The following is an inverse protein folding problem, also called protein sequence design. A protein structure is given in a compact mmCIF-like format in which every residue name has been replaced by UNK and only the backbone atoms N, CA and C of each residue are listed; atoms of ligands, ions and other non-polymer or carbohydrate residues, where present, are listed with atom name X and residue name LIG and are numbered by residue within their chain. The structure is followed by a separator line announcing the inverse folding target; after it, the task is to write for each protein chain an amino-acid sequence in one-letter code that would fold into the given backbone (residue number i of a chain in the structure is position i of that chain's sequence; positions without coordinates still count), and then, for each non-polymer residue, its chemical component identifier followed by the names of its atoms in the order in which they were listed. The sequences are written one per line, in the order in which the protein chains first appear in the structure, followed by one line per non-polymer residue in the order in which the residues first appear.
data_IF_104986832427
#
_entry.id   IF_104986832427
#
_cell.length_a   1.000
_cell.length_b   1.000
_cell.length_c   1.000
_cell.angle_alpha   90.00
_cell.angle_beta   90.00
_cell.angle_gamma   90.00
#
_symmetry.space_group_name_H-M   'P 1'
#
loop_
_entity.id
_entity.type
_entity.pdbx_description
1 polymer ?
#
# COMPACT_ATOMS: atom_id res chain seq x y z
N UNK A 1 -4.85 7.68 -8.64
CA UNK A 1 -4.36 6.45 -8.24
C UNK A 1 -2.96 6.50 -8.08
N UNK A 2 -2.16 6.38 -9.37
CA UNK A 2 -0.62 6.57 -9.10
C UNK A 2 -0.05 8.06 -8.40
N UNK A 3 -0.66 9.23 -9.20
CA UNK A 3 -0.14 10.57 -8.34
C UNK A 3 -0.79 10.27 -6.82
N UNK A 4 -1.42 9.64 -6.78
CA UNK A 4 -1.50 9.22 -5.13
C UNK A 4 -1.15 8.07 -4.22
N UNK A 5 -0.48 7.33 -4.78
CA UNK A 5 0.89 6.76 -4.62
C UNK A 5 2.22 7.16 -4.52
N UNK A 6 2.12 8.44 -5.27
CA UNK A 6 3.49 8.80 -5.20
C UNK A 6 3.36 9.94 -4.01
N UNK A 7 2.30 10.54 -3.63
CA UNK A 7 2.36 11.30 -2.52
C UNK A 7 2.60 10.45 -1.31
N UNK A 8 2.07 9.41 -1.20
CA UNK A 8 2.46 8.84 0.03
C UNK A 8 3.64 7.54 -0.14
N UNK A 9 4.54 7.75 -1.02
CA UNK A 9 5.78 7.26 -1.00
C UNK A 9 6.61 8.50 -0.71
N UNK A 10 6.08 9.80 -0.94
CA UNK A 10 6.84 10.91 -0.91
C UNK A 10 6.77 11.78 0.35
N UNK A 11 6.27 11.00 1.44
CA UNK A 11 5.15 12.21 2.63
C UNK A 11 4.68 13.42 2.24
N UNK A 12 3.78 13.06 1.15
CA UNK A 12 3.35 13.98 0.83
C UNK A 12 3.20 15.11 -0.36
N UNK A 13 4.78 15.11 -1.00
CA UNK A 13 5.56 16.01 -1.76
C UNK A 13 4.97 15.27 -3.36
N UNK A 14 4.87 16.35 -4.20
CA UNK A 14 4.61 16.25 -5.82
C UNK A 14 5.70 17.09 -6.36
N UNK A 15 6.26 16.77 -7.03
CA UNK A 15 7.46 17.56 -8.28
C UNK A 15 7.60 18.64 -7.22
N UNK A 16 8.19 18.48 -5.98
CA UNK A 16 8.85 19.66 -5.36
C UNK A 16 8.55 20.32 -4.06
N UNK A 17 6.98 20.05 -4.15
CA UNK A 17 5.49 20.81 -3.46
C UNK A 17 4.83 20.03 -2.49
N UNK A 18 4.93 19.97 -1.20
CA UNK A 18 4.11 19.46 -0.51
C UNK A 18 2.53 19.90 -0.63
N UNK A 19 1.55 18.80 -0.40
CA UNK A 19 0.29 18.87 -0.76
C UNK A 19 -0.46 18.32 -0.09
N UNK A 20 0.15 17.67 1.08
CA UNK A 20 -0.59 17.17 2.79
C UNK A 20 0.93 16.88 3.01
N UNK A 21 0.22 17.41 4.34
CA UNK A 21 1.43 17.35 6.08
C UNK A 21 2.04 15.95 6.01
N UNK A 22 3.48 15.68 5.84
CA UNK A 22 3.75 14.69 6.44
C UNK A 22 3.38 14.39 7.55
N UNK A 23 2.67 14.94 8.92
CA UNK A 23 2.46 14.50 9.87
C UNK A 23 1.28 14.20 9.79
N UNK A 24 0.63 14.66 8.86
CA UNK A 24 -0.78 13.56 8.31
C UNK A 24 -0.85 12.49 7.84
N UNK A 25 0.38 12.63 6.82
CA UNK A 25 0.71 11.10 6.37
C UNK A 25 1.03 10.23 7.53
N UNK A 26 2.25 10.24 7.91
CA UNK A 26 2.89 9.85 9.20
C UNK A 26 1.43 9.33 9.99
N UNK A 27 0.29 9.90 10.61
CA UNK A 27 -0.62 9.91 11.27
C UNK A 27 -1.87 8.47 10.41
N UNK A 28 -1.86 8.95 9.05
CA UNK A 28 -2.97 8.34 8.44
C UNK A 28 -2.47 7.07 7.88
N UNK A 29 -0.83 6.31 8.09
CA UNK A 29 -0.61 5.01 7.78
C UNK A 29 0.54 4.68 8.57
N UNK A 30 -0.43 5.25 10.12
CA UNK A 30 0.28 4.36 11.03
C UNK A 30 -1.30 3.50 11.34
N UNK A 31 -0.44 1.68 12.20
CA UNK A 31 -1.31 1.34 12.99
C UNK A 31 -2.22 1.73 13.94
N UNK A 32 -3.37 2.47 13.55
CA UNK A 32 -3.96 2.71 14.36
C UNK A 32 -5.47 1.90 15.01
N UNK A 33 -5.84 0.78 14.41
CA UNK A 33 -6.93 -0.17 14.62
C UNK A 33 -6.86 -1.38 13.53
N UNK A 34 -7.09 -2.72 14.20
CA UNK A 34 -8.00 -3.73 13.27
C UNK A 34 -8.72 -3.16 11.87
N UNK A 35 -8.33 -3.88 11.40
CA UNK A 35 -9.40 -4.26 9.88
C UNK A 35 -10.42 -4.91 10.44
N UNK A 36 -11.74 -4.82 10.75
CA UNK A 36 -13.04 -5.24 11.51
C UNK A 36 -13.60 -6.66 10.94
N UNK A 37 -12.86 -7.04 9.18
CA UNK A 37 -13.73 -7.66 8.06
C UNK A 37 -12.67 -8.94 8.06
N UNK A 38 -13.37 -10.26 7.96
CA UNK A 38 -12.78 -11.32 7.75
C UNK A 38 -12.15 -11.78 6.68
N UNK A 39 -12.01 -11.16 5.35
CA UNK A 39 -11.98 -11.48 4.07
C UNK A 39 -10.37 -10.26 3.98
N UNK A 40 -10.09 -10.07 4.97
CA UNK A 40 -9.21 -8.64 5.07
C UNK A 40 -7.62 -9.70 6.18
N UNK A 41 -6.44 -9.53 5.36
CA UNK A 41 -5.48 -11.03 6.43
C UNK A 41 -5.42 -10.04 7.56
N UNK A 42 -4.85 -11.20 8.74
CA UNK A 42 -4.62 -10.25 10.32
C UNK A 42 -3.50 -9.24 10.35
N UNK A 43 -2.62 -9.78 9.41
CA UNK A 43 -1.37 -8.68 9.61
C UNK A 43 -1.30 -7.48 8.85
N UNK A 44 -2.59 -7.40 8.46
CA UNK A 44 -3.38 -5.81 8.12
C UNK A 44 -3.73 -4.74 8.85
N UNK A 45 -2.79 -3.64 9.37
CA UNK A 45 -3.47 -2.39 10.19
C UNK A 45 -4.40 -1.48 9.43
N UNK A 46 -5.02 -0.47 10.09
CA UNK A 46 -5.82 0.32 9.30
C UNK A 46 -5.33 1.71 10.08
N UNK A 47 -5.37 2.79 9.36
CA UNK A 47 -5.22 3.88 9.16
C UNK A 47 -6.56 5.04 9.00
N UNK A 48 -6.10 6.24 8.48
CA UNK A 48 -7.14 6.61 8.25
C UNK A 48 -7.04 6.15 6.42
N UNK A 49 -7.90 5.47 5.91
CA UNK A 49 -8.80 4.89 5.44
C UNK A 49 -7.83 4.48 4.55
N UNK A 50 -6.05 3.84 4.88
CA UNK A 50 -4.65 3.43 4.32
C UNK A 50 -4.79 2.20 4.95
N UNK A 51 -4.75 1.18 4.84
CA UNK A 51 -4.29 -0.73 5.11
C UNK A 51 -2.88 -0.11 4.97
N UNK A 52 -2.11 -0.73 6.46
CA UNK A 52 -0.80 -1.21 5.99
C UNK A 52 -0.08 -2.75 6.31
N UNK A 53 0.82 -3.27 6.44
CA UNK A 53 1.43 -4.62 6.56
C UNK A 53 2.90 -4.61 6.33
N UNK A 54 3.43 -5.56 6.88
CA UNK A 54 4.74 -5.88 6.46
C UNK A 54 4.57 -6.56 5.57
N UNK A 55 5.17 -7.12 4.22
CA UNK A 55 5.33 -7.88 3.12
C UNK A 55 6.49 -8.69 3.45
N UNK A 56 6.12 -9.85 3.67
CA UNK A 56 7.50 -10.70 3.60
C UNK A 56 7.27 -11.97 2.38
N UNK A 57 8.61 -11.33 1.42
CA UNK A 57 8.70 -12.51 0.59
C UNK A 57 9.70 -13.04 0.54
N UNK A 58 10.40 -13.74 0.59
CA UNK A 58 11.75 -14.44 0.66
C UNK A 58 12.62 -15.01 2.54
N UNK A 59 13.58 -14.15 2.44
CA UNK A 59 14.12 -13.63 3.78
C UNK A 59 13.95 -12.09 3.89
N UNK A 60 13.73 -11.42 2.87
CA UNK A 60 13.18 -10.08 3.19
C UNK A 60 11.66 -9.50 3.77
N UNK A 61 11.98 -8.31 4.29
CA UNK A 61 10.45 -8.18 4.80
C UNK A 61 10.22 -6.70 4.56
N UNK A 62 9.46 -5.82 3.82
CA UNK A 62 9.29 -4.65 3.63
C UNK A 62 7.60 -3.71 4.25
N UNK A 63 7.64 -2.68 4.70
CA UNK A 63 6.31 -2.22 5.12
C UNK A 63 5.84 -1.91 3.87
N UNK A 64 4.27 -1.63 3.62
CA UNK A 64 3.92 -1.08 2.64
C UNK A 64 2.54 -0.79 2.73
N UNK A 65 1.95 0.33 2.59
CA UNK A 65 0.83 0.82 2.43
C UNK A 65 -0.25 0.42 1.00
N UNK A 66 -1.40 0.33 1.47
CA UNK A 66 -2.58 -0.17 0.72
C UNK A 66 -3.76 1.14 0.75
N UNK A 67 -4.07 2.00 -0.47
CA UNK A 67 -5.40 1.91 -0.61
C UNK A 67 -5.66 1.09 -1.84
N UNK A 68 -6.78 0.46 -0.80
CA UNK A 68 -7.61 -0.82 -1.03
C UNK A 68 -9.04 -0.65 -1.77
N UNK A 69 -9.41 -0.26 -3.19
CA UNK A 69 -10.96 -0.06 -2.97
C UNK A 69 -11.29 -1.67 -3.25
N UNK A 70 -12.88 -1.79 -3.38
CA UNK A 70 -13.56 -3.36 -3.79
C UNK A 70 -13.53 -3.73 -4.78
N UNK A 71 -13.26 -4.98 -4.79
CA UNK A 71 -13.23 -5.56 -6.27
C UNK A 71 -12.04 -5.57 -6.95
N UNK A 72 -10.97 -5.62 -6.78
CA UNK A 72 -9.48 -6.14 -7.08
C UNK A 72 -8.70 -4.54 -7.57
N UNK A 73 -9.01 -3.51 -6.67
CA UNK A 73 -8.43 -2.54 -7.20
C UNK A 73 -7.61 -1.62 -5.96
N UNK A 74 -6.11 -1.33 -6.37
CA UNK A 74 -4.81 -1.10 -5.47
C UNK A 74 -4.21 -0.12 -5.83
N UNK A 75 -3.58 0.87 -5.27
CA UNK A 75 -2.63 1.57 -5.02
C UNK A 75 -1.76 1.32 -4.07
N UNK A 76 -0.61 0.71 -4.07
CA UNK A 76 0.37 -0.26 -3.43
C UNK A 76 1.97 0.63 -3.36
N UNK A 77 2.41 0.89 -2.07
CA UNK A 77 3.29 1.47 -2.17
C UNK A 77 4.16 0.97 -1.20
N UNK A 78 5.53 0.97 -1.61
CA UNK A 78 6.60 0.78 -0.65
C UNK A 78 7.97 1.47 -0.90
N UNK A 79 7.79 1.52 0.27
CA UNK A 79 8.98 3.69 0.62
C UNK A 79 10.53 2.79 0.62
N UNK A 80 10.65 1.70 0.96
CA UNK A 80 11.92 0.57 1.16
C UNK A 80 12.63 0.81 -0.35
N UNK A 81 11.62 0.57 -1.19
CA UNK A 81 11.82 0.18 -2.27
C UNK A 81 11.62 1.08 -3.57
N UNK A 82 11.26 2.42 -3.38
CA UNK A 82 10.78 3.84 -4.18
C UNK A 82 9.67 3.22 -5.20
N UNK A 83 8.75 2.34 -4.46
CA UNK A 83 7.76 1.67 -5.67
C UNK A 83 6.49 1.83 -5.53
N UNK A 84 6.10 2.25 -6.53
CA UNK A 84 4.35 2.88 -6.60
C UNK A 84 3.82 1.95 -7.54
N UNK A 85 3.11 0.34 -7.28
CA UNK A 85 2.19 -0.41 -7.93
C UNK A 85 1.10 0.43 -8.00
N UNK A 86 0.28 0.26 -9.17
CA UNK A 86 -1.11 0.89 -9.31
C UNK A 86 -2.31 -0.53 -10.21
N UNK A 87 -3.07 -1.02 -9.22
CA UNK A 87 -4.04 -2.23 -10.37
C UNK A 87 -5.04 -1.48 -10.02
N UNK A 88 -5.56 -1.44 -11.62
CA UNK A 88 -7.14 -1.07 -11.96
C UNK A 88 -7.68 -1.89 -12.54
N UNK A 89 -7.83 -3.56 -12.04
CA UNK A 89 -8.51 -4.50 -12.38
C UNK A 89 -9.59 -4.88 -11.76
N UNK A 90 -10.28 -6.02 -11.97
CA UNK A 90 -11.34 -6.55 -11.37
C UNK A 90 -11.54 -7.90 -10.85
N UNK A 91 -11.42 -7.73 -10.21
CA UNK A 91 -10.88 -8.90 -9.26
C UNK A 91 -11.85 -9.38 -7.79
N UNK A 92 -12.83 -10.89 -8.07
CA UNK A 92 -12.61 -11.30 -6.51
C UNK A 92 -12.21 -12.26 -5.29
N UNK A 93 -11.27 -12.95 -6.28
CA UNK A 93 -10.32 -13.72 -5.90
C UNK A 93 -9.03 -13.44 -5.55
N UNK A 94 -8.91 -12.28 -5.73
CA UNK A 94 -7.40 -12.03 -5.23
C UNK A 94 -6.56 -12.10 -6.09
N UNK A 95 -6.51 -12.85 -6.91
CA UNK A 95 -4.99 -13.56 -7.86
C UNK A 95 -4.35 -11.73 -8.29
N UNK A 96 -4.98 -10.76 -8.74
CA UNK A 96 -4.57 -9.83 -9.29
C UNK A 96 -3.53 -9.13 -8.15
N UNK A 97 -3.74 -9.75 -6.42
CA UNK A 97 -3.03 -8.65 -5.43
C UNK A 97 -1.84 -9.84 -5.26
N UNK A 98 -2.31 -11.30 -5.41
CA UNK A 98 -1.19 -12.66 -5.17
C UNK A 98 -0.13 -12.30 -6.37
N UNK A 99 -0.47 -12.01 -7.53
CA UNK A 99 0.56 -12.10 -8.88
C UNK A 99 1.42 -10.27 -8.65
N UNK A 100 0.43 -9.24 -8.05
CA UNK A 100 1.29 -7.90 -7.89
C UNK A 100 2.26 -8.97 -6.62
N UNK A 101 2.00 -8.85 -5.64
CA UNK A 101 3.30 -9.43 -4.59
C UNK A 101 4.03 -10.38 -4.61
N UNK A 102 3.75 -11.43 -5.55
CA UNK A 102 4.40 -12.72 -5.74
C UNK A 102 5.25 -12.61 -6.91
N UNK A 103 5.35 -11.52 -8.00
CA UNK A 103 5.86 -11.76 -8.95
C UNK A 103 6.43 -9.94 -9.59
N UNK A 104 5.36 -9.33 -9.29
CA UNK A 104 5.68 -7.95 -9.54
C UNK A 104 7.25 -7.50 -8.58
N UNK A 105 6.62 -7.25 -7.22
CA UNK A 105 7.31 -7.06 -5.93
C UNK A 105 8.58 -7.15 -5.90
N UNK A 106 8.95 -8.88 -5.82
CA UNK A 106 10.36 -9.45 -6.18
C UNK A 106 11.13 -9.04 -7.45
N UNK A 107 10.64 -8.34 -8.28
CA UNK A 107 11.58 -8.31 -9.85
C UNK A 107 12.39 -6.64 -9.25
N UNK A 108 12.40 -6.11 -7.69
CA UNK A 108 13.11 -4.88 -7.70
C UNK A 108 13.80 -4.78 -6.20
N UNK A 109 14.40 -6.27 -6.21
CA UNK A 109 15.25 -6.48 -5.18
C UNK A 109 15.50 -7.76 -4.99
#
# INVERSE_FOLDING_TARGET
MLKWGSLLLNDGQWQGKQLISKAYLDKATSAIVDPLDTWIPETFMYGYFIYQTDIAIDNKQFKANFAWGGGGQYVISVKELDLVVVIKGHDREDRILDAALNTVLPAFF
#
